data_IF_123083735164
#
_entry.id   IF_123083735164
#
_cell.length_a   1.000
_cell.length_b   1.000
_cell.length_c   1.000
_cell.angle_alpha   90.00
_cell.angle_beta   90.00
_cell.angle_gamma   90.00
#
_symmetry.space_group_name_H-M   'P 1'
#
loop_
_entity.id
_entity.type
_entity.pdbx_description
1 polymer ?
#
# COMPACT_ATOMS: atom_id res chain seq x y z
N UNK A 1 11.42 36.24 32.33
CA UNK A 1 9.93 35.61 31.97
C UNK A 1 10.04 35.52 30.39
N UNK A 2 10.22 36.14 29.63
CA UNK A 2 9.91 36.09 27.64
C UNK A 2 10.55 34.85 27.18
N UNK A 3 11.89 34.52 27.94
CA UNK A 3 12.49 33.22 27.51
C UNK A 3 11.62 31.58 27.87
N UNK A 4 11.29 31.99 28.65
CA UNK A 4 10.23 30.78 29.13
C UNK A 4 9.29 30.88 28.11
N UNK A 5 8.11 31.24 28.72
CA UNK A 5 7.21 31.27 27.00
C UNK A 5 7.63 31.31 25.77
N UNK A 6 9.04 31.76 25.30
CA UNK A 6 9.18 31.57 24.00
C UNK A 6 9.51 30.42 23.82
N UNK A 7 10.01 29.35 24.85
CA UNK A 7 10.54 28.07 24.31
C UNK A 7 9.11 26.89 24.81
N UNK A 8 7.77 27.65 25.86
CA UNK A 8 6.59 26.90 25.81
C UNK A 8 5.78 27.08 24.50
N UNK A 9 6.10 28.15 23.86
CA UNK A 9 5.64 28.48 22.70
C UNK A 9 6.10 27.31 21.32
N UNK A 10 7.38 27.38 21.28
CA UNK A 10 8.38 26.52 20.49
C UNK A 10 8.25 25.35 20.59
N UNK A 11 8.32 24.56 21.71
CA UNK A 11 7.32 22.86 22.18
C UNK A 11 6.17 23.00 21.11
N UNK A 12 5.02 23.67 21.66
CA UNK A 12 4.07 23.98 21.61
C UNK A 12 3.49 23.35 19.92
N UNK A 13 4.60 24.45 18.75
CA UNK A 13 4.64 24.75 17.54
C UNK A 13 5.05 22.97 17.71
N UNK A 14 6.28 22.24 18.00
CA UNK A 14 6.78 20.97 17.84
C UNK A 14 5.71 20.21 17.54
N UNK A 15 4.85 19.87 18.75
CA UNK A 15 3.63 19.27 19.03
C UNK A 15 2.61 19.49 18.08
N UNK A 16 1.94 20.51 17.40
CA UNK A 16 1.22 20.47 16.56
C UNK A 16 1.52 20.11 15.33
N UNK A 17 2.79 20.38 15.30
CA UNK A 17 3.84 20.33 13.35
C UNK A 17 3.40 18.71 13.50
N UNK A 18 3.74 18.12 14.43
CA UNK A 18 3.86 16.85 15.31
C UNK A 18 2.78 15.90 14.66
N UNK A 19 2.06 16.65 15.44
CA UNK A 19 -0.18 16.05 14.96
C UNK A 19 -0.19 15.96 13.59
N UNK A 20 0.36 16.72 13.06
CA UNK A 20 -0.45 17.22 11.36
C UNK A 20 0.36 15.78 10.14
N UNK A 21 1.48 15.20 10.84
CA UNK A 21 2.30 13.95 9.70
C UNK A 21 1.61 12.55 10.12
N UNK A 22 1.09 12.69 11.34
CA UNK A 22 0.04 11.12 12.04
C UNK A 22 -1.31 10.85 10.91
N UNK A 23 -1.58 11.46 10.11
CA UNK A 23 -2.70 11.33 10.05
C UNK A 23 -3.36 11.66 8.69
N UNK A 24 -2.48 10.48 7.88
CA UNK A 24 -2.61 9.85 6.51
C UNK A 24 -1.79 8.77 5.93
N UNK A 25 -2.81 7.60 6.12
CA UNK A 25 -2.42 5.87 5.79
C UNK A 25 -1.69 6.83 4.37
N UNK A 26 -1.06 5.15 3.67
CA UNK A 26 -0.82 5.18 2.08
C UNK A 26 -1.51 5.52 1.50
N UNK A 27 -1.10 7.24 0.47
CA UNK A 27 -1.81 8.12 -0.39
C UNK A 27 -3.12 7.26 -0.73
N UNK A 28 -2.86 6.18 -1.58
CA UNK A 28 -3.73 5.07 -2.05
C UNK A 28 -5.12 4.79 -1.03
N UNK A 29 -4.91 4.66 -0.32
CA UNK A 29 -5.72 4.49 0.53
C UNK A 29 -6.98 5.90 0.59
N UNK A 30 -6.45 6.57 0.90
CA UNK A 30 -6.96 8.40 1.19
C UNK A 30 -7.90 8.83 0.11
N UNK A 31 -6.80 8.06 -1.34
CA UNK A 31 -7.50 8.29 -2.69
C UNK A 31 -9.26 7.60 -2.68
N UNK A 32 -8.92 6.31 -2.36
CA UNK A 32 -10.17 5.33 -2.39
C UNK A 32 -10.46 6.06 -1.35
N UNK A 33 -10.59 6.39 -0.05
CA UNK A 33 -11.57 6.36 1.01
C UNK A 33 -12.79 8.02 0.27
N UNK A 34 -11.58 9.05 0.09
CA UNK A 34 -12.29 10.15 -0.18
C UNK A 34 -12.77 9.76 -1.62
N UNK A 35 -12.96 8.78 -2.81
CA UNK A 35 -13.60 8.94 -4.00
C UNK A 35 -14.80 7.66 -3.42
N UNK A 36 -14.79 7.09 -2.23
CA UNK A 36 -16.25 6.35 -2.64
C UNK A 36 -17.39 7.13 -3.21
N UNK A 37 -18.38 6.67 -3.65
CA UNK A 37 -19.33 7.47 -4.32
C UNK A 37 -19.28 8.63 -5.68
N UNK A 38 -17.58 8.44 -5.79
CA UNK A 38 -17.48 9.35 -7.02
C UNK A 38 -16.47 9.13 -7.74
N UNK A 39 -15.70 8.63 -7.52
CA UNK A 39 -14.30 7.86 -8.21
C UNK A 39 -15.28 6.86 -9.67
N UNK A 40 -14.70 7.21 -10.66
CA UNK A 40 -15.01 6.84 -12.37
C UNK A 40 -13.98 5.49 -12.09
N UNK A 41 -14.22 4.38 -13.42
CA UNK A 41 -13.38 3.75 -13.18
C UNK A 41 -12.41 4.29 -14.67
N UNK A 42 -13.09 5.32 -15.59
CA UNK A 42 -11.66 6.34 -16.03
C UNK A 42 -10.68 7.34 -15.12
N UNK A 43 -11.67 7.84 -13.97
CA UNK A 43 -10.35 8.25 -13.04
C UNK A 43 -9.68 7.91 -12.37
N UNK A 44 -9.85 6.75 -12.24
CA UNK A 44 -9.15 5.47 -11.57
C UNK A 44 -8.18 4.57 -12.09
N UNK A 45 -8.32 4.40 -13.49
CA UNK A 45 -7.51 4.05 -14.55
C UNK A 45 -6.31 5.53 -15.53
N UNK A 46 -6.72 6.40 -15.14
CA UNK A 46 -5.87 7.88 -15.74
C UNK A 46 -4.81 7.50 -14.46
N UNK A 47 -5.19 8.15 -12.98
CA UNK A 47 -4.03 7.45 -11.67
C UNK A 47 -3.49 6.43 -11.44
N UNK A 48 -3.89 5.22 -12.24
CA UNK A 48 -3.96 3.97 -11.33
C UNK A 48 -3.08 3.38 -12.81
N UNK A 49 -3.47 3.35 -14.10
CA UNK A 49 -3.35 2.22 -15.33
C UNK A 49 -4.33 1.46 -15.00
N UNK A 50 -3.99 0.15 -15.79
CA UNK A 50 -4.90 -0.66 -15.93
C UNK A 50 -4.93 -1.81 -14.81
N UNK A 51 -6.09 -1.96 -14.34
CA UNK A 51 -6.00 -3.07 -13.50
C UNK A 51 -5.87 -4.77 -13.34
N UNK A 52 -5.38 -5.27 -12.63
CA UNK A 52 -4.50 -6.23 -12.77
C UNK A 52 -5.87 -7.83 -13.17
N UNK A 53 -6.79 -6.97 -12.52
CA UNK A 53 -8.43 -7.87 -13.37
C UNK A 53 -9.57 -6.74 -13.45
N UNK A 54 -10.32 -6.85 -14.29
CA UNK A 54 -11.68 -6.99 -14.31
C UNK A 54 -12.45 -7.51 -14.30
N UNK A 55 -13.53 -7.72 -13.38
CA UNK A 55 -14.36 -8.48 -13.66
C UNK A 55 -15.90 -7.83 -14.44
N UNK A 56 -16.54 -8.13 -15.13
CA UNK A 56 -17.50 -7.45 -15.18
C UNK A 56 -18.60 -8.31 -15.72
N UNK A 57 -19.31 -8.79 -15.04
CA UNK A 57 -21.04 -9.72 -15.20
C UNK A 57 -20.84 -9.34 -16.75
N UNK A 58 -21.11 -10.62 -18.17
CA UNK A 58 -21.42 -10.67 -19.45
C UNK A 58 -22.77 -9.59 -19.48
N UNK A 59 -23.94 -9.87 -18.74
CA UNK A 59 -24.93 -9.09 -18.65
C UNK A 59 -24.93 -7.93 -18.24
N UNK A 60 -24.22 -6.97 -17.67
CA UNK A 60 -24.12 -5.65 -17.22
C UNK A 60 -23.79 -5.89 -15.71
N UNK A 61 -23.91 -5.10 -15.01
CA UNK A 61 -24.09 -5.28 -13.09
C UNK A 61 -22.50 -4.54 -12.55
N UNK A 62 -22.55 -4.98 -11.62
CA UNK A 62 -21.37 -4.27 -10.31
C UNK A 62 -20.15 -4.96 -11.22
N UNK A 63 -18.86 -4.07 -11.17
CA UNK A 63 -17.61 -4.78 -11.69
C UNK A 63 -16.82 -4.63 -10.08
N UNK A 64 -15.90 -5.61 -10.69
CA UNK A 64 -15.15 -6.02 -9.76
C UNK A 64 -13.64 -6.06 -9.85
N UNK A 65 -12.74 -4.50 -9.56
CA UNK A 65 -11.23 -4.46 -10.25
C UNK A 65 -10.32 -4.57 -9.02
N UNK A 66 -9.24 -5.01 -9.56
CA UNK A 66 -8.01 -5.67 -8.45
C UNK A 66 -6.68 -4.77 -9.19
N UNK A 67 -6.53 -4.36 -8.01
CA UNK A 67 -4.69 -3.48 -8.46
C UNK A 67 -3.89 -4.47 -7.54
N UNK A 68 -2.52 -5.07 -7.92
CA UNK A 68 -1.41 -5.48 -7.09
C UNK A 68 -0.48 -4.28 -6.95
N UNK A 69 -0.13 -3.68 -5.68
CA UNK A 69 1.04 -3.12 -5.77
C UNK A 69 2.17 -3.41 -4.46
N UNK A 70 3.10 -3.31 -5.48
CA UNK A 70 4.56 -3.66 -4.47
C UNK A 70 5.05 -3.07 -3.49
N UNK A 71 5.41 -3.42 -2.04
CA UNK A 71 5.98 -2.71 -1.46
C UNK A 71 7.37 -2.63 -1.38
N UNK A 72 7.57 -1.27 -2.41
CA UNK A 72 9.08 -0.43 -2.15
C UNK A 72 10.00 -1.23 -1.17
N UNK A 73 11.25 -1.29 -1.67
CA UNK A 73 12.04 -1.46 -0.40
C UNK A 73 12.18 -0.19 0.35
N UNK A 74 12.39 1.23 0.00
CA UNK A 74 12.40 2.31 0.22
C UNK A 74 10.81 2.08 2.14
N UNK A 75 9.86 1.63 1.52
CA UNK A 75 8.52 1.37 2.45
C UNK A 75 9.01 -0.09 3.66
N UNK A 76 9.78 -1.48 3.43
CA UNK A 76 10.82 -2.10 3.82
C UNK A 76 11.16 -1.55 4.95
N UNK A 77 12.26 -0.52 4.40
CA UNK A 77 13.28 0.13 5.51
C UNK A 77 12.45 0.94 6.32
N UNK A 78 11.39 1.71 6.24
CA UNK A 78 10.63 2.32 7.08
C UNK A 78 10.24 1.32 8.25
N UNK A 79 9.58 0.26 7.63
CA UNK A 79 8.74 -0.86 8.64
C UNK A 79 10.31 -1.38 9.30
N UNK A 80 10.99 -0.83 10.07
CA UNK A 80 12.05 -1.64 11.05
C UNK A 80 11.29 -2.38 12.05
N UNK A 81 10.93 -4.08 11.22
CA UNK A 81 11.28 -5.30 12.21
C UNK A 81 12.25 -5.09 12.70
N UNK A 82 12.40 -4.87 14.19
CA UNK A 82 13.67 -4.96 14.73
C UNK A 82 14.29 -5.83 15.20
N UNK A 83 14.07 -7.26 14.55
CA UNK A 83 14.38 -8.59 14.99
C UNK A 83 14.73 -9.43 13.43
N UNK A 84 14.49 -8.72 12.23
CA UNK A 84 14.80 -9.09 11.11
C UNK A 84 15.98 -8.56 10.42
N UNK A 85 16.53 -7.70 10.54
CA UNK A 85 16.93 -6.81 10.07
C UNK A 85 18.88 -7.45 10.30
N UNK A 86 18.86 -7.94 11.69
CA UNK A 86 19.95 -8.66 12.09
C UNK A 86 20.00 -10.31 11.79
N UNK A 87 18.68 -10.67 11.52
CA UNK A 87 19.07 -12.25 10.55
C UNK A 87 19.45 -12.50 9.09
N UNK A 88 18.52 -11.04 8.67
CA UNK A 88 19.17 -11.05 6.97
C UNK A 88 20.53 -10.50 6.74
N UNK A 89 21.35 -10.07 7.27
CA UNK A 89 22.63 -9.41 7.49
C UNK A 89 23.25 -10.75 7.88
N UNK A 90 23.02 -11.68 8.91
CA UNK A 90 23.70 -13.52 8.95
C UNK A 90 23.38 -14.48 8.17
N UNK A 91 22.47 -14.39 7.08
CA UNK A 91 22.18 -15.05 6.33
C UNK A 91 22.47 -15.10 5.02
N UNK A 92 23.14 -13.78 4.28
CA UNK A 92 23.36 -13.63 3.46
C UNK A 92 24.87 -14.21 3.14
N UNK A 93 25.60 -14.51 4.19
CA UNK A 93 27.39 -15.30 4.42
C UNK A 93 26.87 -16.63 3.64
N UNK A 94 25.43 -17.58 4.45
CA UNK A 94 25.29 -18.73 4.33
C UNK A 94 24.27 -19.53 3.05
N UNK A 95 23.79 -19.00 2.08
CA UNK A 95 23.26 -19.09 0.50
C UNK A 95 23.18 -18.58 -0.80
N UNK A 96 23.78 -18.92 -1.59
CA UNK A 96 23.98 -18.64 -2.93
C UNK A 96 24.60 -18.19 -3.75
N UNK A 97 24.87 -18.62 -4.95
CA UNK A 97 25.87 -17.37 -6.10
C UNK A 97 25.65 -16.17 -5.78
N UNK A 98 27.16 -15.63 -6.50
CA UNK A 98 26.88 -14.18 -6.86
C UNK A 98 26.28 -14.17 -8.12
N UNK A 99 25.08 -13.34 -8.10
CA UNK A 99 24.27 -12.84 -9.42
C UNK A 99 22.92 -13.10 -9.40
N UNK A 100 22.20 -14.20 -8.03
CA UNK A 100 20.97 -14.00 -7.86
C UNK A 100 21.06 -13.05 -6.61
N UNK A 101 20.18 -11.97 -6.58
CA UNK A 101 19.92 -11.20 -5.85
C UNK A 101 18.64 -11.75 -4.98
N UNK A 102 18.21 -11.76 -3.99
CA UNK A 102 17.14 -12.54 -3.19
C UNK A 102 16.40 -12.66 -4.09
N UNK A 103 15.41 -13.42 -4.12
CA UNK A 103 14.49 -13.81 -4.81
C UNK A 103 13.46 -13.32 -4.42
N UNK A 104 12.68 -11.96 -5.09
CA UNK A 104 11.87 -11.03 -3.79
C UNK A 104 11.13 -11.55 -3.28
N UNK A 105 10.67 -11.97 -1.88
CA UNK A 105 9.45 -12.44 -1.56
C UNK A 105 8.98 -11.05 -1.77
N UNK A 106 8.46 -10.37 -3.11
CA UNK A 106 7.68 -9.08 -3.31
C UNK A 106 6.24 -9.26 -1.92
N UNK A 107 6.26 -8.65 -1.16
CA UNK A 107 5.47 -8.31 -0.36
C UNK A 107 4.51 -6.74 -1.29
N UNK A 108 3.51 -7.28 -1.52
CA UNK A 108 2.27 -6.63 -2.02
C UNK A 108 1.22 -6.21 -1.50
N UNK A 109 0.40 -5.17 -1.63
CA UNK A 109 -0.92 -4.87 -1.76
C UNK A 109 -2.09 -4.84 -2.63
N UNK A 110 -3.07 -5.59 -2.02
CA UNK A 110 -3.93 -5.79 -3.24
C UNK A 110 -5.09 -4.81 -2.92
N UNK A 111 -5.59 -3.88 -3.83
CA UNK A 111 -6.76 -3.12 -4.02
C UNK A 111 -7.86 -3.80 -4.51
N UNK A 112 -9.00 -3.84 -3.50
CA UNK A 112 -10.26 -4.49 -4.75
C UNK A 112 -11.42 -3.25 -4.44
N UNK A 113 -11.62 -2.57 -5.66
CA UNK A 113 -12.75 -1.95 -6.18
C UNK A 113 -13.62 -2.60 -6.29
N UNK A 114 -15.02 -2.05 -5.91
CA UNK A 114 -16.38 -2.59 -6.64
C UNK A 114 -16.87 -1.28 -7.11
N UNK A 115 -17.37 -1.17 -8.18
CA UNK A 115 -17.75 -0.05 -8.73
C UNK A 115 -19.35 -0.91 -9.28
N UNK A 116 -20.26 0.38 -8.92
CA UNK A 116 -21.89 0.07 -9.92
C UNK A 116 -22.14 0.17 -10.68
N UNK A 117 -23.01 -0.45 -11.58
CA UNK A 117 -23.55 -0.32 -12.72
C UNK A 117 -23.19 1.06 -13.44
N UNK A 118 -23.15 2.09 -12.45
CA UNK A 118 -23.00 3.37 -13.43
C UNK A 118 -21.67 3.35 -13.40
N UNK A 119 -20.70 2.52 -13.23
CA UNK A 119 -19.14 2.92 -13.14
C UNK A 119 -18.80 3.51 -11.99
N UNK A 120 -19.03 3.84 -10.95
CA UNK A 120 -18.76 4.62 -9.34
C UNK A 120 -18.46 4.14 -8.41
N UNK A 121 -17.41 3.84 -8.10
CA UNK A 121 -16.39 3.16 -6.95
C UNK A 121 -17.33 3.53 -5.69
N UNK A 122 -18.45 2.13 -5.38
CA UNK A 122 -18.83 2.06 -4.14
C UNK A 122 -18.29 1.82 -3.05
N UNK A 123 -17.44 0.81 -2.68
CA UNK A 123 -16.46 0.01 -1.95
C UNK A 123 -15.10 -0.01 -2.02
N UNK A 124 -14.29 -0.15 -1.39
CA UNK A 124 -12.84 -0.74 -1.71
C UNK A 124 -12.23 -1.63 -0.42
N UNK A 125 -11.43 -2.01 -0.46
CA UNK A 125 -10.55 -3.14 0.33
C UNK A 125 -8.75 -3.35 -0.21
N UNK A 126 -8.19 -3.04 1.10
CA UNK A 126 -6.96 -3.28 0.88
C UNK A 126 -6.84 -4.72 1.77
N UNK A 127 -5.71 -5.63 0.87
CA UNK A 127 -5.27 -6.81 1.62
C UNK A 127 -3.72 -6.54 1.41
N UNK A 128 -3.96 -7.51 2.40
CA UNK A 128 -1.96 -7.74 1.78
C UNK A 128 -2.31 -8.69 1.02
N UNK A 129 -1.04 -9.00 -0.31
CA UNK A 129 -0.88 -10.62 -1.11
C UNK A 129 -0.04 -11.05 0.36
N UNK A 130 -0.74 -12.60 0.25
CA UNK A 130 -0.60 -13.37 1.18
C UNK A 130 0.94 -13.78 -0.40
N UNK A 131 2.47 -14.11 0.61
CA UNK A 131 3.43 -14.69 -0.09
C UNK A 131 3.48 -15.81 0.42
N UNK A 132 2.80 -16.52 -1.31
CA UNK A 132 2.52 -17.74 -1.52
C UNK A 132 3.63 -18.36 -1.85
N UNK A 133 4.63 -19.51 -1.80
CA UNK A 133 5.96 -19.54 -2.43
C UNK A 133 5.03 -20.05 -3.68
N UNK A 134 6.31 -20.07 -4.47
CA UNK A 134 5.82 -20.03 -6.14
C UNK A 134 4.92 -21.18 -6.78
N UNK A 135 4.87 -22.21 -6.12
CA UNK A 135 4.30 -23.38 -6.33
C UNK A 135 2.59 -23.59 -5.76
N UNK A 136 2.35 -22.53 -4.84
CA UNK A 136 1.26 -22.32 -4.30
C UNK A 136 -0.07 -21.15 -5.35
N UNK A 137 1.29 -20.48 -5.75
CA UNK A 137 0.75 -19.60 -7.14
C UNK A 137 0.37 -20.20 -8.10
N UNK A 138 0.75 -21.94 -8.59
CA UNK A 138 1.11 -22.41 -10.05
C UNK A 138 0.36 -23.74 -9.54
N UNK A 139 -0.27 -23.73 -8.76
CA UNK A 139 -1.24 -25.10 -8.22
C UNK A 139 -2.85 -24.73 -9.15
N UNK A 140 -2.91 -25.63 -9.99
CA UNK A 140 -3.72 -25.87 -10.71
C UNK A 140 -5.13 -26.45 -10.01
#
# INVERSE_FOLDING_TARGET
>A
MRRVHQRLFAVWLLVFAGAMLACGGPWRDAYFKKGVDRLTQDEVTEMFGPPHTAKTPALGGDSVWTYRVPVAEKELSSWHFSGLANAATQATSLLGKPGEGPKDMLYCYRYTLNFDEQKILKQWKREECVPGTHDTLNAK
#
